data_IF_783144102708
#
_entry.id   IF_783144102708
#
_cell.length_a   1.000
_cell.length_b   1.000
_cell.length_c   1.000
_cell.angle_alpha   90.00
_cell.angle_beta   90.00
_cell.angle_gamma   90.00
#
_symmetry.space_group_name_H-M   'P 1'
#
loop_
_entity.id
_entity.type
_entity.pdbx_description
1 polymer ?
#
# COMPACT_ATOMS: atom_id res chain seq x y z
N UNK A 1 -6.98 15.71 -20.53
CA UNK A 1 -8.12 15.10 -19.64
C UNK A 1 -8.44 15.89 -18.26
N UNK A 2 -8.90 17.01 -17.72
CA UNK A 2 -8.98 17.33 -16.26
C UNK A 2 -8.96 16.51 -15.24
N UNK A 3 -8.12 17.34 -14.15
CA UNK A 3 -8.17 15.85 -12.75
C UNK A 3 -9.53 15.42 -12.60
N UNK A 4 -10.77 16.15 -12.78
CA UNK A 4 -11.91 15.52 -11.82
C UNK A 4 -12.52 14.65 -12.73
N UNK A 5 -12.59 14.65 -14.29
CA UNK A 5 -12.29 13.85 -14.81
C UNK A 5 -11.33 12.28 -14.77
N UNK A 6 -10.84 12.34 -14.76
CA UNK A 6 -9.53 11.26 -14.10
C UNK A 6 -10.50 10.62 -12.84
N UNK A 7 -11.07 10.86 -11.81
CA UNK A 7 -11.38 10.53 -11.39
C UNK A 7 -12.75 10.20 -11.58
N UNK A 8 -13.45 10.27 -12.13
CA UNK A 8 -14.67 10.04 -12.02
C UNK A 8 -14.73 8.71 -13.47
N UNK A 9 -13.48 9.09 -14.76
CA UNK A 9 -13.91 7.39 -14.78
C UNK A 9 -12.93 6.49 -14.41
N UNK A 10 -12.38 6.77 -13.61
CA UNK A 10 -11.85 5.62 -12.55
C UNK A 10 -12.46 5.39 -11.59
N UNK A 11 -13.90 5.87 -10.97
CA UNK A 11 -14.70 5.39 -10.42
C UNK A 11 -15.77 4.51 -11.12
N UNK A 12 -16.08 4.74 -12.41
CA UNK A 12 -16.92 3.91 -13.08
C UNK A 12 -15.93 2.63 -13.40
N UNK A 13 -14.60 2.56 -13.73
CA UNK A 13 -13.71 1.82 -13.76
C UNK A 13 -14.10 0.30 -13.52
N UNK A 14 -13.77 -0.17 -12.35
CA UNK A 14 -14.30 -0.88 -11.61
C UNK A 14 -15.51 -1.61 -12.27
N UNK A 15 -16.87 -1.54 -12.43
CA UNK A 15 -17.74 -1.63 -12.73
C UNK A 15 -18.03 -2.31 -14.10
N UNK A 16 -17.33 -1.53 -14.94
CA UNK A 16 -17.27 -2.35 -16.80
C UNK A 16 -17.30 -3.83 -16.72
N UNK A 17 -16.83 -4.48 -16.09
CA UNK A 17 -16.70 -6.23 -15.97
C UNK A 17 -16.82 -6.71 -14.90
N UNK A 18 -18.22 -6.91 -14.46
CA UNK A 18 -18.76 -7.78 -13.00
C UNK A 18 -17.63 -8.91 -13.35
N UNK A 19 -17.86 -10.00 -14.25
CA UNK A 19 -16.63 -11.47 -14.26
C UNK A 19 -15.46 -11.00 -13.66
N UNK A 20 -14.81 -10.30 -14.45
CA UNK A 20 -13.41 -9.71 -14.26
C UNK A 20 -13.26 -9.13 -12.88
N UNK A 21 -14.18 -8.30 -12.17
CA UNK A 21 -14.19 -7.59 -10.96
C UNK A 21 -14.62 -8.90 -10.14
N UNK A 22 -15.28 -9.76 -9.89
CA UNK A 22 -15.41 -11.04 -9.35
C UNK A 22 -14.12 -11.79 -8.99
N UNK A 23 -13.62 -12.28 -10.02
CA UNK A 23 -12.74 -13.12 -10.29
C UNK A 23 -11.40 -12.43 -8.84
N UNK A 24 -11.27 -10.86 -9.44
CA UNK A 24 -10.15 -10.50 -8.55
C UNK A 24 -10.63 -10.28 -7.11
N UNK A 25 -11.97 -10.08 -7.03
CA UNK A 25 -12.24 -10.08 -5.72
C UNK A 25 -12.38 -11.11 -4.64
N UNK A 26 -12.37 -12.39 -5.51
CA UNK A 26 -11.97 -13.98 -4.78
C UNK A 26 -10.45 -13.39 -4.65
N UNK A 27 -9.69 -13.29 -5.13
CA UNK A 27 -8.58 -12.76 -4.68
C UNK A 27 -7.82 -11.95 -3.99
N UNK A 28 -8.69 -11.03 -3.81
CA UNK A 28 -8.41 -10.16 -2.84
C UNK A 28 -9.00 -10.38 -1.23
N UNK A 29 -10.53 -11.40 -1.58
CA UNK A 29 -10.56 -11.59 0.01
C UNK A 29 -9.43 -12.97 0.41
N UNK A 30 -9.33 -13.85 -0.39
CA UNK A 30 -7.91 -15.04 -0.42
C UNK A 30 -6.51 -14.38 0.56
N UNK A 31 -6.27 -12.93 -0.79
CA UNK A 31 -5.11 -12.17 -0.34
C UNK A 31 -4.82 -11.63 1.28
N UNK A 32 -6.40 -11.41 1.86
CA UNK A 32 -6.19 -10.34 3.10
C UNK A 32 -6.92 -11.73 4.32
N UNK A 33 -7.17 -12.97 3.97
CA UNK A 33 -7.34 -13.75 4.95
C UNK A 33 -5.86 -14.33 6.16
N UNK A 34 -4.83 -13.23 6.06
CA UNK A 34 -3.91 -14.01 6.41
C UNK A 34 -3.85 -13.55 8.23
N UNK A 35 -4.41 -12.22 8.55
CA UNK A 35 -4.53 -11.65 9.98
C UNK A 35 -5.64 -12.40 10.20
N UNK A 36 -6.99 -13.23 10.07
CA UNK A 36 -7.75 -14.17 10.10
C UNK A 36 -7.28 -15.40 11.14
N UNK A 37 -6.25 -15.72 10.12
CA UNK A 37 -5.91 -17.33 10.40
C UNK A 37 -4.76 -17.07 11.73
N UNK A 38 -3.71 -16.24 12.21
CA UNK A 38 -3.40 -15.81 13.20
C UNK A 38 -4.43 -16.08 14.76
N UNK A 39 -5.56 -15.22 14.54
CA UNK A 39 -6.27 -15.79 15.64
C UNK A 39 -6.60 -17.15 15.97
N UNK A 40 -6.98 -17.61 14.51
CA UNK A 40 -7.40 -19.34 14.48
C UNK A 40 -5.85 -20.40 15.21
N UNK A 41 -4.70 -19.74 15.22
CA UNK A 41 -3.85 -20.73 15.40
C UNK A 41 -3.49 -20.49 16.97
N UNK A 42 -3.71 -19.05 17.21
CA UNK A 42 -3.44 -18.81 18.50
C UNK A 42 -4.62 -19.43 19.46
N UNK A 43 -5.66 -19.91 19.17
CA UNK A 43 -6.72 -20.77 19.96
C UNK A 43 -6.81 -22.48 19.19
N UNK A 44 -5.52 -22.65 19.18
CA UNK A 44 -5.17 -24.11 19.30
C UNK A 44 -5.55 -24.80 17.84
N UNK A 45 -5.35 -24.04 16.62
CA UNK A 45 -5.77 -25.28 15.23
C UNK A 45 -4.17 -25.87 14.87
N UNK A 46 -4.30 -25.99 13.99
CA UNK A 46 -2.66 -27.07 13.61
C UNK A 46 -2.14 -26.57 12.68
N UNK A 47 -0.76 -25.80 13.72
CA UNK A 47 0.13 -25.32 13.67
C UNK A 47 0.42 -25.06 11.77
N UNK A 48 0.70 -26.69 11.57
CA UNK A 48 1.21 -26.76 9.54
C UNK A 48 -0.06 -26.68 9.08
N UNK A 49 -1.24 -26.28 9.63
CA UNK A 49 -2.14 -25.69 8.64
C UNK A 49 -2.17 -23.60 8.36
N UNK A 50 -2.14 -24.28 9.78
CA UNK A 50 -1.21 -22.50 9.88
C UNK A 50 -0.94 -21.79 8.92
N UNK A 51 0.67 -22.50 8.60
CA UNK A 51 1.37 -21.81 8.21
C UNK A 51 1.07 -21.92 6.54
N UNK A 52 0.36 -23.36 6.06
CA UNK A 52 0.27 -23.57 4.92
C UNK A 52 -0.30 -21.96 3.98
N UNK A 53 -1.75 -21.95 5.33
CA UNK A 53 -2.44 -21.24 4.76
C UNK A 53 -1.99 -19.67 4.30
N UNK A 54 -1.05 -19.50 5.78
CA UNK A 54 -0.53 -17.98 5.53
C UNK A 54 0.54 -17.89 4.35
N UNK A 55 1.33 -18.90 3.92
CA UNK A 55 2.37 -19.09 3.01
C UNK A 55 1.04 -18.61 1.77
N UNK A 56 0.17 -19.28 1.27
CA UNK A 56 -1.10 -19.08 0.28
C UNK A 56 -1.66 -17.73 0.54
N UNK A 57 -1.78 -16.74 1.58
CA UNK A 57 -2.53 -15.85 1.51
C UNK A 57 -1.09 -14.57 0.84
N UNK A 58 -0.20 -14.99 1.51
CA UNK A 58 0.72 -14.40 1.29
C UNK A 58 1.75 -14.17 -0.23
N UNK A 59 1.54 -15.43 -0.75
CA UNK A 59 1.69 -15.60 -2.02
C UNK A 59 0.83 -14.96 -3.10
N UNK A 60 -0.66 -14.96 -2.91
CA UNK A 60 -1.92 -14.05 -3.88
C UNK A 60 -1.61 -12.48 -3.61
N UNK A 61 -1.39 -12.05 -2.26
CA UNK A 61 -1.06 -10.66 -1.95
C UNK A 61 0.21 -10.36 -2.56
N UNK A 62 1.03 -10.90 -2.08
CA UNK A 62 2.55 -10.52 -3.01
C UNK A 62 2.56 -10.46 -4.06
N UNK A 63 2.81 -11.93 -4.76
CA UNK A 63 3.15 -12.00 -5.97
C UNK A 63 1.59 -12.17 -6.97
N UNK A 64 0.37 -12.20 -6.69
CA UNK A 64 -0.44 -12.25 -7.82
C UNK A 64 -1.47 -10.86 -8.40
N UNK A 65 -1.75 -10.32 -7.08
CA UNK A 65 -2.20 -9.41 -7.17
C UNK A 65 -1.48 -7.94 -7.33
N UNK A 66 -0.56 -7.53 -7.02
CA UNK A 66 0.32 -6.53 -7.37
C UNK A 66 0.47 -6.49 -8.80
N UNK A 67 1.15 -7.31 -9.95
CA UNK A 67 0.80 -7.51 -11.00
C UNK A 67 0.01 -7.20 -12.07
N UNK A 68 -1.24 -7.88 -11.40
CA UNK A 68 -2.80 -7.49 -12.03
C UNK A 68 -3.15 -6.11 -12.01
N UNK A 69 -3.12 -5.40 -10.47
CA UNK A 69 -2.75 -3.72 -10.90
C UNK A 69 -1.77 -3.16 -11.93
N UNK A 70 -0.91 -3.58 -11.84
CA UNK A 70 0.02 -3.04 -12.89
C UNK A 70 -0.22 -2.95 -14.39
N UNK A 71 -1.25 -4.67 -14.63
CA UNK A 71 -2.05 -4.62 -15.64
C UNK A 71 -3.29 -3.79 -15.84
N UNK A 72 -3.83 -3.38 -14.87
CA UNK A 72 -4.69 -2.64 -15.17
C UNK A 72 -3.96 -0.89 -15.37
N UNK A 73 -3.03 -0.38 -14.83
CA UNK A 73 -2.04 0.59 -15.19
C UNK A 73 -1.76 0.54 -16.55
N UNK A 74 -1.05 -0.73 -17.04
CA UNK A 74 -0.69 -0.91 -18.40
C UNK A 74 -1.71 -0.83 -19.59
N UNK A 75 -2.82 -1.58 -19.44
CA UNK A 75 -3.76 -1.23 -20.31
C UNK A 75 -4.60 0.23 -20.56
N UNK A 76 -4.60 1.14 -19.11
CA UNK A 76 -5.00 2.44 -19.13
C UNK A 76 -4.24 3.65 -20.08
N UNK A 77 -2.80 3.11 -19.95
CA UNK A 77 -1.32 4.05 -20.41
C UNK A 77 -1.63 3.55 -22.08
N UNK A 78 -2.23 2.12 -22.38
CA UNK A 78 -1.96 2.41 -23.66
C UNK A 78 -3.47 2.20 -24.51
N UNK A 79 -4.47 3.31 -23.58
CA UNK A 79 -5.76 3.67 -24.15
C UNK A 79 -6.66 2.36 -24.62
N UNK A 80 -6.79 1.09 -23.97
CA UNK A 80 -7.85 0.32 -23.39
C UNK A 80 -8.32 0.73 -22.32
N UNK A 81 -10.03 0.83 -22.17
CA UNK A 81 -11.36 0.62 -21.48
C UNK A 81 -11.55 -0.37 -20.21
N UNK A 82 -11.23 -1.58 -21.02
CA UNK A 82 -11.71 -2.84 -20.54
C UNK A 82 -10.24 -3.41 -19.20
N UNK A 83 -11.10 -3.79 -18.11
CA UNK A 83 -10.17 -4.79 -17.56
C UNK A 83 -9.62 -5.56 -18.10
N UNK A 84 -8.60 -6.15 -17.43
CA UNK A 84 -7.29 -6.92 -17.96
C UNK A 84 -7.97 -8.24 -17.40
N UNK A 85 -7.79 -9.30 -18.34
CA UNK A 85 -8.22 -10.63 -17.85
C UNK A 85 -6.98 -10.88 -16.82
N UNK A 86 -6.97 -11.95 -15.81
CA UNK A 86 -6.10 -12.39 -15.05
C UNK A 86 -5.08 -13.36 -15.98
N UNK A 87 -3.97 -13.07 -15.96
CA UNK A 87 -2.46 -13.68 -16.44
C UNK A 87 -1.81 -14.13 -15.55
N UNK A 88 -1.65 -15.47 -14.89
CA UNK A 88 -1.39 -15.61 -13.74
C UNK A 88 0.27 -15.58 -14.20
N UNK A 89 0.97 -15.91 -15.22
CA UNK A 89 2.45 -16.07 -14.99
C UNK A 89 2.94 -14.50 -15.50
N UNK A 90 1.85 -13.65 -16.10
CA UNK A 90 2.12 -12.44 -16.80
C UNK A 90 2.50 -11.44 -15.23
N UNK A 91 1.12 -11.82 -14.29
CA UNK A 91 0.83 -11.01 -12.68
C UNK A 91 2.00 -11.63 -12.01
N UNK A 92 2.53 -12.82 -12.07
CA UNK A 92 3.58 -13.10 -11.34
C UNK A 92 4.90 -12.83 -11.66
N UNK A 93 5.25 -12.76 -12.56
CA UNK A 93 6.58 -11.55 -13.23
C UNK A 93 6.14 -10.25 -12.71
N UNK A 94 5.08 -9.69 -13.42
CA UNK A 94 4.87 -8.17 -12.82
C UNK A 94 5.19 -7.52 -11.21
N UNK A 95 4.29 -8.91 -10.25
CA UNK A 95 4.83 -8.47 -9.02
C UNK A 95 5.89 -8.59 -8.89
N UNK A 96 6.95 -9.68 -9.22
CA UNK A 96 8.17 -9.85 -8.92
C UNK A 96 8.92 -8.46 -9.39
N UNK A 97 8.81 -7.38 -10.34
CA UNK A 97 9.13 -6.41 -10.83
C UNK A 97 8.67 -5.04 -9.78
N UNK A 98 7.84 -5.01 -9.52
CA UNK A 98 7.26 -4.46 -8.32
C UNK A 98 8.05 -4.80 -7.11
N UNK A 99 8.23 -5.50 -6.49
CA UNK A 99 8.84 -6.24 -5.50
C UNK A 99 9.66 -5.46 -5.46
N UNK A 100 10.83 -5.86 -6.17
CA UNK A 100 12.27 -4.96 -6.66
C UNK A 100 12.49 -4.01 -6.59
N UNK A 101 11.42 -2.88 -7.11
CA UNK A 101 10.86 -1.93 -7.58
C UNK A 101 11.02 -1.13 -5.92
N UNK A 102 9.86 -1.64 -5.17
CA UNK A 102 9.25 -1.64 -3.72
C UNK A 102 10.58 -1.50 -2.77
N UNK A 103 11.68 -3.07 -2.37
CA UNK A 103 12.63 -3.17 -2.09
C UNK A 103 13.91 -1.70 -2.41
N UNK A 104 13.70 -1.39 -3.45
CA UNK A 104 14.97 -0.29 -4.07
C UNK A 104 14.64 1.01 -3.09
N UNK A 105 13.30 1.55 -3.59
CA UNK A 105 12.70 2.83 -3.31
C UNK A 105 12.54 2.88 -1.66
N UNK A 106 12.56 1.58 -1.14
CA UNK A 106 13.01 1.38 0.47
C UNK A 106 14.20 1.44 1.11
N UNK A 107 15.12 1.15 0.50
CA UNK A 107 16.78 1.44 0.88
C UNK A 107 16.66 3.12 1.34
N UNK A 108 16.52 4.29 0.75
CA UNK A 108 17.29 5.64 1.28
C UNK A 108 15.82 5.67 2.26
N UNK A 109 14.60 5.07 2.37
CA UNK A 109 13.94 5.43 3.40
C UNK A 109 14.24 4.70 4.55
N UNK A 110 14.57 3.24 4.45
CA UNK A 110 15.09 2.98 5.52
C UNK A 110 16.31 3.28 6.43
N UNK A 111 17.32 3.42 5.22
CA UNK A 111 18.71 4.54 5.78
C UNK A 111 18.25 5.83 6.36
N UNK A 112 17.61 6.38 6.77
CA UNK A 112 17.10 7.74 6.79
C UNK A 112 16.42 7.54 8.15
N UNK A 113 15.28 6.38 8.11
CA UNK A 113 14.97 6.19 9.33
C UNK A 113 15.50 5.47 10.70
N UNK A 114 16.85 4.92 10.27
CA UNK A 114 17.87 4.07 10.67
C UNK A 114 18.55 5.03 11.45
N UNK A 115 18.88 5.98 10.87
CA UNK A 115 19.95 6.85 11.05
C UNK A 115 19.15 8.12 11.91
N UNK A 116 18.13 8.02 11.98
CA UNK A 116 16.91 8.84 12.84
C UNK A 116 16.89 8.72 14.23
N UNK A 117 16.38 6.76 13.93
CA UNK A 117 16.91 6.18 15.42
C UNK A 117 17.76 6.22 16.18
N UNK A 118 18.85 5.79 15.55
CA UNK A 118 20.09 6.08 16.07
C UNK A 118 20.05 7.31 16.98
N UNK A 119 19.98 8.69 16.10
CA UNK A 119 20.45 10.13 16.66
C UNK A 119 19.30 10.01 17.65
N UNK A 120 17.96 9.42 17.48
CA UNK A 120 17.24 9.75 18.81
C UNK A 120 17.21 8.74 20.02
N UNK A 121 18.41 8.17 19.57
CA UNK A 121 18.30 6.64 20.63
C UNK A 121 17.21 5.89 21.02
N UNK A 122 16.47 6.08 19.90
CA UNK A 122 14.84 5.08 19.97
C UNK A 122 15.44 3.67 20.69
N UNK A 123 16.40 2.96 20.49
CA UNK A 123 16.51 1.25 20.96
C UNK A 123 17.10 1.42 22.10
N UNK A 124 17.67 2.37 22.92
CA UNK A 124 18.12 2.83 24.15
C UNK A 124 16.33 2.80 25.08
N UNK A 125 15.76 3.55 24.42
CA UNK A 125 14.75 4.22 24.90
C UNK A 125 13.89 3.17 25.28
N UNK A 126 13.74 2.64 23.97
CA UNK A 126 12.56 1.34 24.32
C UNK A 126 12.98 0.26 24.97
N UNK A 127 14.19 -0.42 25.02
CA UNK A 127 14.98 -1.53 26.28
C UNK A 127 14.74 -0.48 27.28
N UNK A 128 14.92 0.76 27.65
CA UNK A 128 14.46 1.12 29.24
C UNK A 128 12.98 0.84 29.43
N UNK A 129 12.07 1.39 28.86
CA UNK A 129 10.29 1.29 28.58
C UNK A 129 10.06 0.01 29.11
N UNK A 130 10.78 -1.41 28.34
CA UNK A 130 10.40 -2.82 28.54
C UNK A 130 10.95 -3.23 29.68
N UNK A 131 12.09 -2.90 30.50
CA UNK A 131 12.35 -2.71 31.65
C UNK A 131 10.97 -2.70 32.57
N UNK A 132 10.65 -1.86 32.67
CA UNK A 132 9.52 -1.02 33.37
C UNK A 132 8.41 -1.78 33.17
N UNK A 133 8.00 -2.14 31.51
CA UNK A 133 6.66 -3.30 31.08
C UNK A 133 6.91 -4.54 32.12
N UNK A 134 8.22 -5.16 31.83
CA UNK A 134 8.38 -6.41 32.36
C UNK A 134 8.31 -6.26 33.99
N UNK A 135 8.93 -5.40 34.17
CA UNK A 135 8.86 -5.81 35.99
C UNK A 135 7.00 -5.08 36.67
N UNK A 136 6.71 -4.11 35.68
CA UNK A 136 4.95 -3.63 36.27
C UNK A 136 4.00 -3.76 35.77
N UNK A 137 3.86 -5.01 34.65
CA UNK A 137 2.64 -4.81 33.80
C UNK A 137 2.40 -3.74 33.38
N UNK A 138 0.72 -3.85 33.20
CA UNK A 138 0.55 -2.54 32.29
C UNK A 138 0.27 -1.27 33.48
N UNK A 139 0.85 -1.16 35.08
CA UNK A 139 1.13 -0.24 36.02
C UNK A 139 2.46 0.71 34.99
N UNK A 140 2.98 0.54 33.95
CA UNK A 140 4.85 0.47 34.17
C UNK A 140 4.81 2.20 33.57
N UNK A 141 4.11 3.04 33.68
CA UNK A 141 3.97 3.90 33.96
C UNK A 141 4.06 4.70 34.71
N UNK A 142 3.40 4.13 36.26
CA UNK A 142 3.23 4.89 37.47
C UNK A 142 4.73 4.94 38.09
N UNK A 143 5.41 3.68 37.53
CA UNK A 143 6.96 3.39 38.16
C UNK A 143 8.09 3.78 37.30
N UNK A 144 7.85 4.49 35.84
CA UNK A 144 8.35 5.05 35.15
C UNK A 144 9.31 6.29 35.37
N UNK A 145 10.45 6.82 35.60
CA UNK A 145 10.72 8.36 35.62
C UNK A 145 9.91 9.34 34.30
N UNK A 146 9.84 10.62 34.83
CA UNK A 146 9.11 11.33 34.29
C UNK A 146 9.97 11.88 32.97
N UNK A 147 10.77 12.02 33.17
CA UNK A 147 11.84 12.25 31.69
C UNK A 147 12.15 11.23 31.06
N UNK A 148 12.11 10.06 31.44
CA UNK A 148 11.86 8.65 30.58
C UNK A 148 10.46 8.28 29.80
N UNK A 149 9.65 8.74 30.43
CA UNK A 149 8.45 9.31 29.78
C UNK A 149 8.57 10.40 28.65
N UNK A 150 8.46 11.13 29.18
CA UNK A 150 8.30 12.22 27.63
C UNK A 150 9.82 11.94 26.85
N UNK A 151 10.82 11.62 27.55
CA UNK A 151 11.75 11.42 26.30
C UNK A 151 11.45 9.94 24.99
N UNK A 152 10.97 9.24 25.59
CA UNK A 152 10.10 7.97 24.90
C UNK A 152 9.06 8.58 23.89
N UNK A 153 8.10 9.12 24.63
CA UNK A 153 6.67 10.25 24.23
C UNK A 153 7.39 10.99 22.76
N UNK A 154 8.26 12.02 22.67
CA UNK A 154 8.69 13.10 22.31
C UNK A 154 9.27 12.24 21.11
N UNK A 155 10.42 11.06 21.17
CA UNK A 155 11.39 10.34 20.76
C UNK A 155 10.15 9.67 19.09
N UNK A 156 9.12 8.85 19.86
CA UNK A 156 8.03 8.22 19.25
C UNK A 156 7.76 9.54 18.02
N UNK A 157 7.18 10.55 18.79
CA UNK A 157 6.58 11.41 17.88
C UNK A 157 7.66 11.92 16.64
N UNK A 158 8.51 12.71 16.67
CA UNK A 158 9.71 12.85 15.91
C UNK A 158 9.44 11.74 15.07
N UNK A 159 9.56 10.43 15.43
CA UNK A 159 9.69 8.98 14.72
C UNK A 159 8.77 9.02 13.55
N UNK A 160 7.74 9.55 14.07
CA UNK A 160 5.91 9.28 13.70
C UNK A 160 6.13 10.24 12.62
N UNK A 161 6.59 11.62 13.03
CA UNK A 161 6.48 12.99 12.29
C UNK A 161 7.97 12.56 10.62
N UNK A 162 9.01 12.03 11.13
CA UNK A 162 9.85 11.75 9.71
C UNK A 162 8.85 10.94 8.77
N UNK A 163 8.24 9.81 9.22
CA UNK A 163 7.72 8.57 8.48
C UNK A 163 7.15 9.06 7.72
N UNK A 164 5.51 10.12 8.36
CA UNK A 164 5.35 10.45 7.64
C UNK A 164 5.57 11.71 6.40
N UNK A 165 6.85 12.42 7.01
CA UNK A 165 7.13 12.58 5.65
C UNK A 165 7.97 12.15 4.45
N UNK A 166 8.83 11.11 4.59
CA UNK A 166 9.16 9.74 4.02
C UNK A 166 8.38 9.29 3.21
N UNK A 167 6.96 8.83 3.51
CA UNK A 167 5.92 8.60 3.36
C UNK A 167 5.12 9.35 2.10
N UNK A 168 5.09 10.56 2.16
CA UNK A 168 5.01 11.83 1.21
C UNK A 168 5.54 11.75 0.20
N UNK A 169 6.96 11.84 0.18
CA UNK A 169 7.75 11.52 -0.77
C UNK A 169 7.75 10.67 -1.32
N UNK A 170 7.65 9.28 -0.46
CA UNK A 170 7.74 8.11 -1.58
C UNK A 170 6.67 8.11 -2.51
N UNK A 171 4.82 8.67 -1.79
CA UNK A 171 4.04 8.45 -2.86
C UNK A 171 4.47 8.93 -4.03
N UNK A 172 5.01 10.15 -4.22
CA UNK A 172 4.64 11.26 -4.93
C UNK A 172 5.54 10.00 -5.97
N UNK A 173 6.49 9.55 -5.87
CA UNK A 173 7.73 9.19 -6.62
C UNK A 173 7.33 7.75 -7.74
N UNK A 174 5.90 6.87 -6.60
CA UNK A 174 6.00 5.39 -6.68
C UNK A 174 4.70 5.46 -7.28
N UNK A 175 3.86 6.27 -7.69
CA UNK A 175 2.77 6.43 -8.68
C UNK A 175 3.26 6.39 -10.47
N UNK A 176 4.04 7.15 -10.54
CA UNK A 176 5.04 7.44 -11.83
C UNK A 176 6.22 6.20 -12.15
N UNK A 177 6.49 5.80 -11.07
CA UNK A 177 7.10 4.84 -11.14
C UNK A 177 7.21 3.19 -11.44
N UNK A 178 5.86 2.97 -11.25
CA UNK A 178 4.67 1.91 -11.41
C UNK A 178 3.92 2.16 -12.72
N UNK A 179 3.78 3.55 -13.25
CA UNK A 179 3.18 4.19 -15.11
C UNK A 179 4.63 4.15 -16.22
N UNK A 180 5.81 3.96 -15.56
CA UNK A 180 6.78 3.62 -16.21
C UNK A 180 6.64 2.32 -16.41
N UNK A 181 7.34 1.78 -14.96
CA UNK A 181 6.98 0.26 -15.15
C UNK A 181 5.79 -0.40 -16.06
N UNK A 182 4.74 -0.22 -16.10
CA UNK A 182 3.89 -0.39 -16.73
C UNK A 182 3.82 -0.21 -18.35
N UNK A 183 4.31 0.94 -18.64
CA UNK A 183 4.43 1.46 -20.15
C UNK A 183 5.54 0.82 -21.06
N UNK A 184 6.36 0.45 -20.36
CA UNK A 184 8.07 0.20 -21.21
C UNK A 184 8.28 -0.97 -20.72
N UNK A 185 7.52 -1.64 -19.48
CA UNK A 185 7.79 -3.29 -19.34
C UNK A 185 9.22 -3.40 -19.00
N UNK A 186 9.90 -2.40 -18.17
CA UNK A 186 11.43 -2.42 -18.14
C UNK A 186 11.46 -1.89 -16.58
N UNK A 187 12.23 -2.62 -15.66
CA UNK A 187 12.55 -2.22 -14.22
C UNK A 187 13.27 -0.84 -14.20
N UNK A 188 14.37 -1.11 -15.11
CA UNK A 188 15.09 0.27 -15.87
C UNK A 188 14.40 1.42 -15.40
N UNK A 189 13.48 1.41 -16.52
CA UNK A 189 12.28 2.72 -16.64
C UNK A 189 11.88 3.30 -15.51
N UNK A 190 11.46 2.15 -14.21
CA UNK A 190 10.86 2.70 -13.07
C UNK A 190 11.78 3.52 -12.31
N UNK A 191 13.37 3.28 -12.32
CA UNK A 191 14.32 3.73 -11.45
C UNK A 191 14.92 5.21 -12.04
N UNK A 192 14.54 5.46 -13.12
CA UNK A 192 14.80 6.63 -13.89
C UNK A 192 14.24 7.97 -13.57
N UNK A 193 15.04 8.46 -11.87
CA UNK A 193 13.88 9.18 -11.69
C UNK A 193 14.43 10.65 -11.62
N UNK A 194 14.95 11.09 -12.51
CA UNK A 194 15.34 12.26 -13.69
C UNK A 194 13.52 11.86 -14.40
N UNK A 195 13.50 11.65 -15.35
CA UNK A 195 12.62 10.86 -15.54
C UNK A 195 11.22 10.69 -15.33
N UNK A 196 10.98 10.50 -13.84
CA UNK A 196 10.00 10.73 -12.76
C UNK A 196 9.40 11.67 -12.91
N UNK A 197 10.73 12.84 -12.78
CA UNK A 197 10.45 14.04 -11.89
C UNK A 197 9.72 14.64 -13.73
N UNK A 198 10.24 14.41 -14.40
CA UNK A 198 10.10 14.90 -15.78
C UNK A 198 8.74 14.87 -16.44
N UNK A 199 8.15 13.60 -16.12
CA UNK A 199 6.68 13.55 -16.30
C UNK A 199 6.02 13.93 -15.34
N UNK A 200 6.15 13.72 -14.11
CA UNK A 200 5.35 15.20 -13.32
C UNK A 200 5.25 16.45 -13.57
N UNK A 201 6.79 17.09 -13.70
CA UNK A 201 6.70 18.26 -14.61
C UNK A 201 5.96 18.45 -15.59
N UNK A 202 5.81 17.07 -16.40
CA UNK A 202 4.96 17.61 -17.41
C UNK A 202 3.55 17.40 -17.30
N UNK A 203 2.99 16.45 -16.13
CA UNK A 203 1.63 16.64 -15.70
C UNK A 203 1.11 18.33 -14.92
N UNK A 204 1.98 18.91 -14.80
CA UNK A 204 1.87 20.07 -14.10
C UNK A 204 2.32 19.72 -12.20
N UNK A 205 3.21 20.38 -11.49
CA UNK A 205 3.20 19.88 -10.08
C UNK A 205 1.48 20.31 -9.50
N UNK A 206 1.52 21.24 -9.93
CA UNK A 206 0.27 21.90 -8.86
C UNK A 206 -0.98 20.86 -9.33
N UNK A 207 -1.24 20.31 -10.73
CA UNK A 207 -1.99 19.49 -10.55
C UNK A 207 -2.19 17.77 -9.93
N UNK A 208 -0.72 17.79 -9.94
CA UNK A 208 -0.05 16.22 -9.25
C UNK A 208 -0.53 15.96 -7.93
N UNK A 209 -0.01 17.33 -7.69
CA UNK A 209 -0.11 17.45 -5.95
C UNK A 209 -1.98 17.76 -5.24
N UNK A 210 -2.77 17.93 -6.22
CA UNK A 210 -3.95 17.94 -6.18
C UNK A 210 -4.75 16.72 -6.36
N UNK A 211 -3.93 16.11 -7.33
CA UNK A 211 -4.57 14.52 -7.77
C UNK A 211 -4.23 13.90 -6.61
N UNK A 212 -3.01 14.03 -5.98
CA UNK A 212 -2.48 12.99 -5.05
C UNK A 212 -2.99 13.38 -3.31
N UNK A 213 -3.91 14.56 -3.39
CA UNK A 213 -4.91 15.17 -2.28
C UNK A 213 -6.01 14.46 -2.48
N UNK A 214 -6.18 14.73 -3.44
CA UNK A 214 -8.39 14.47 -3.92
C UNK A 214 -7.77 12.28 -3.71
N UNK A 215 -6.89 11.71 -3.98
CA UNK A 215 -6.35 10.26 -4.38
C UNK A 215 -6.42 9.83 -3.20
N UNK A 216 -5.72 10.72 -2.06
CA UNK A 216 -5.45 10.18 -0.49
C UNK A 216 -6.88 10.39 0.24
N UNK A 217 -7.99 11.27 0.43
CA UNK A 217 -9.14 11.44 0.56
C UNK A 217 -9.55 10.18 0.27
N UNK A 218 -9.69 10.14 -0.66
CA UNK A 218 -11.02 8.98 -0.85
C UNK A 218 -10.13 7.48 -0.46
N UNK A 219 -8.69 7.40 -0.38
CA UNK A 219 -8.05 6.22 -0.13
C UNK A 219 -8.68 6.18 1.36
N UNK A 220 -8.57 7.49 2.48
CA UNK A 220 -8.94 7.51 3.22
C UNK A 220 -10.51 6.83 3.86
N UNK A 221 -11.00 7.48 2.73
CA UNK A 221 -13.01 7.34 3.14
C UNK A 221 -12.82 5.98 2.94
N UNK A 222 -12.54 5.19 2.08
CA UNK A 222 -12.52 3.85 1.35
C UNK A 222 -12.23 3.08 2.65
N UNK A 223 -10.61 3.34 3.21
CA UNK A 223 -10.34 2.90 4.66
C UNK A 223 -10.99 2.52 6.15
N UNK A 224 -11.58 3.75 6.32
CA UNK A 224 -12.95 3.86 7.14
C UNK A 224 -13.98 3.47 7.21
N UNK A 225 -14.37 2.98 6.29
CA UNK A 225 -15.93 2.10 5.59
C UNK A 225 -14.98 0.99 5.90
N UNK A 226 -14.22 0.79 5.32
CA UNK A 226 -13.57 -0.52 5.22
C UNK A 226 -13.30 -1.09 6.77
N UNK A 227 -12.63 -0.62 7.53
CA UNK A 227 -12.48 -0.95 9.24
C UNK A 227 -14.05 -1.01 10.01
N UNK A 228 -14.41 0.08 9.78
CA UNK A 228 -16.00 0.07 10.12
C UNK A 228 -17.01 -1.21 9.68
N UNK A 229 -16.63 -1.46 8.70
CA UNK A 229 -17.69 -2.78 8.35
C UNK A 229 -17.34 -4.02 8.90
N UNK A 230 -15.97 -4.25 9.04
CA UNK A 230 -14.66 -5.26 9.24
C UNK A 230 -14.79 -5.21 10.78
N UNK A 231 -14.83 -4.52 11.69
CA UNK A 231 -15.35 -4.64 12.89
C UNK A 231 -16.51 -5.35 13.62
N UNK A 232 -18.06 -5.49 12.43
CA UNK A 232 -18.80 -6.15 12.81
C UNK A 232 -19.16 -7.50 13.03
N UNK A 233 -17.68 -8.30 12.54
CA UNK A 233 -17.30 -9.58 12.13
C UNK A 233 -17.16 -10.19 11.42
N UNK A 234 -16.42 -11.38 11.10
CA UNK A 234 -15.77 -12.38 9.95
C UNK A 234 -16.79 -12.14 8.76
N UNK A 235 -18.04 -12.15 8.65
CA UNK A 235 -18.80 -12.42 7.82
C UNK A 235 -18.67 -10.84 6.78
N UNK A 236 -18.60 -9.51 7.79
CA UNK A 236 -18.20 -8.60 7.28
C UNK A 236 -17.39 -8.37 6.44
N UNK A 237 -16.20 -8.48 7.41
CA UNK A 237 -14.94 -8.20 6.97
C UNK A 237 -14.43 -9.00 5.38
N UNK A 238 -14.96 -10.21 5.45
CA UNK A 238 -15.14 -10.77 3.82
C UNK A 238 -15.94 -9.73 2.75
N UNK A 239 -16.99 -9.33 3.34
CA UNK A 239 -18.02 -8.62 2.23
C UNK A 239 -17.26 -7.45 2.04
N UNK A 240 -16.80 -6.33 3.12
CA UNK A 240 -15.92 -5.31 2.73
C UNK A 240 -14.10 -5.47 1.41
N UNK A 241 -13.79 -6.86 1.96
CA UNK A 241 -12.54 -7.10 1.17
C UNK A 241 -13.17 -7.56 -0.32
N UNK A 242 -14.03 -8.23 -0.76
CA UNK A 242 -14.52 -8.12 -1.88
C UNK A 242 -14.85 -7.01 -2.44
N UNK A 243 -16.06 -6.34 -1.95
CA UNK A 243 -16.27 -5.04 -2.88
C UNK A 243 -15.60 -4.32 -2.49
N UNK A 244 -15.26 -3.27 -1.43
CA UNK A 244 -14.17 -2.28 -0.90
C UNK A 244 -13.11 -2.25 -1.37
N UNK A 245 -12.32 -3.00 -0.70
CA UNK A 245 -10.91 -3.26 -0.96
C UNK A 245 -10.79 -3.81 -2.74
N UNK A 246 -11.09 -4.41 -2.85
CA UNK A 246 -11.49 -4.32 -4.36
C UNK A 246 -11.49 -3.67 -5.57
N UNK A 247 -12.50 -3.04 -5.03
CA UNK A 247 -13.06 -1.67 -6.02
C UNK A 247 -11.48 -0.69 -5.83
N UNK A 248 -11.19 -0.34 -4.40
CA UNK A 248 -10.48 0.72 -3.92
C UNK A 248 -9.36 0.55 -4.74
N UNK A 249 -8.42 -0.62 -5.01
CA UNK A 249 -7.40 -1.02 -5.62
C UNK A 249 -7.18 -1.02 -7.51
N UNK A 250 -8.89 -1.28 -8.23
CA UNK A 250 -8.71 -1.35 -9.56
C UNK A 250 -8.82 0.11 -9.24
N UNK A 251 -9.77 1.18 -8.71
CA UNK A 251 -9.26 2.26 -8.77
C UNK A 251 -8.19 3.12 -8.99
N UNK A 252 -7.54 3.16 -7.45
CA UNK A 252 -5.99 3.43 -7.62
C UNK A 252 -5.53 2.92 -9.32
N UNK A 253 -5.54 1.84 -9.66
CA UNK A 253 -4.45 1.15 -10.59
C UNK A 253 -4.54 2.25 -11.81
N UNK A 254 -6.65 2.01 -12.18
CA UNK A 254 -6.93 3.27 -13.09
C UNK A 254 -6.81 4.54 -13.12
N UNK A 255 -6.67 5.19 -12.05
CA UNK A 255 -6.39 6.77 -11.86
C UNK A 255 -5.07 6.74 -11.95
N UNK A 256 -4.20 6.32 -11.29
CA UNK A 256 -2.07 6.33 -12.10
C UNK A 256 -2.15 5.79 -13.12
N UNK A 257 -2.97 5.25 -13.65
CA UNK A 257 -2.67 5.20 -15.45
C UNK A 257 -3.20 6.44 -16.41
N UNK A 258 -4.24 6.89 -16.01
CA UNK A 258 -4.79 8.47 -16.25
C UNK A 258 -3.94 9.21 -15.84
N UNK A 259 -3.79 9.71 -15.03
CA UNK A 259 -2.45 10.71 -13.87
C UNK A 259 -1.27 10.57 -15.28
N UNK A 260 -0.79 9.59 -15.12
CA UNK A 260 0.45 9.47 -16.17
C UNK A 260 0.10 9.46 -17.40
N UNK A 261 -1.02 9.11 -17.99
CA UNK A 261 -0.80 9.44 -19.23
C UNK A 261 -0.98 10.95 -19.82
N UNK A 262 -1.56 12.17 -18.49
CA UNK A 262 -1.31 13.70 -19.07
C UNK A 262 0.07 13.73 -19.51
N UNK A 263 1.40 13.39 -18.43
CA UNK A 263 3.06 12.75 -18.85
C UNK A 263 3.25 12.45 -20.20
N UNK A 264 2.37 11.79 -21.02
CA UNK A 264 2.49 11.55 -22.59
C UNK A 264 2.09 11.92 -23.82
N UNK A 265 0.89 13.07 -22.90
CA UNK A 265 0.39 14.43 -24.12
C UNK A 265 1.28 15.49 -24.35
#
# INVERSE_FOLDING_TARGET
MDIVEIFKDAFVYPTKNMKTFAIIGILVVLGNFSDAFDYGLLNGGTFIVGIIFTILFIAISLLILPGYFLSVIRRTVNDSNDLPSLSLVKNIIDSLKLLIMGIVYMIPIAIILLVSAFALNIFGLINRVLFYVNNYGADYANYMPDDLLISFGTGILIMGIILLILGVLYSIIIFIAQSRLAKYDSLKSSFQIREIFNDISKIGWGNYIIWLVLLAIIVVIFAIIYATISVLGVIFFIIAAFFINTYLQIFIARNTGLIYKKALE
#
